data_IF_555865094570
#
_entry.id   IF_555865094570
#
_cell.length_a   1.000
_cell.length_b   1.000
_cell.length_c   1.000
_cell.angle_alpha   90.00
_cell.angle_beta   90.00
_cell.angle_gamma   90.00
#
_symmetry.space_group_name_H-M   'P 1'
#
loop_
_entity.id
_entity.type
_entity.pdbx_description
1 polymer ?
#
# COMPACT_ATOMS: atom_id res chain seq x y z
N UNK A 1 10.90 5.79 23.66
CA UNK A 1 9.77 4.87 23.51
C UNK A 1 8.66 5.35 22.85
N UNK A 2 8.37 4.88 21.43
CA UNK A 2 7.94 5.38 20.37
C UNK A 2 6.56 4.82 20.16
N UNK A 3 5.09 5.16 20.09
CA UNK A 3 4.18 4.72 19.85
C UNK A 3 4.05 4.19 18.86
N UNK A 4 3.66 3.47 17.95
CA UNK A 4 3.20 2.26 16.92
C UNK A 4 2.14 2.68 16.08
N UNK A 5 2.03 2.84 15.11
CA UNK A 5 1.07 3.23 14.09
C UNK A 5 -0.85 3.20 14.65
N UNK A 6 -0.66 2.02 15.42
CA UNK A 6 -2.20 1.58 15.91
C UNK A 6 -2.25 1.69 17.35
N UNK A 7 -1.47 2.06 17.75
CA UNK A 7 -1.37 2.33 19.16
C UNK A 7 -1.98 4.26 19.15
N UNK A 8 -1.29 4.92 18.23
CA UNK A 8 -1.39 6.16 17.76
C UNK A 8 -2.94 6.35 17.17
N UNK A 9 -3.68 5.69 16.28
CA UNK A 9 -4.84 5.46 16.22
C UNK A 9 -5.64 5.32 17.23
N UNK A 10 -5.70 4.64 17.80
CA UNK A 10 -6.23 4.32 19.27
C UNK A 10 -6.15 5.40 20.20
N UNK A 11 -4.84 6.34 19.98
CA UNK A 11 -5.15 7.42 20.95
C UNK A 11 -5.99 8.49 20.19
N UNK A 12 -5.81 8.36 19.05
CA UNK A 12 -6.83 9.57 18.66
C UNK A 12 -8.14 9.24 18.55
N UNK A 13 -8.57 7.78 18.67
CA UNK A 13 -10.60 7.43 18.47
C UNK A 13 -10.92 7.89 20.27
N UNK A 14 -9.79 7.21 21.21
CA UNK A 14 -9.62 7.34 22.73
C UNK A 14 -10.13 8.80 22.81
N UNK A 15 -8.92 9.93 22.28
CA UNK A 15 -9.46 11.47 22.43
C UNK A 15 -10.58 12.11 22.08
N UNK A 16 -10.52 11.67 20.57
CA UNK A 16 -11.89 11.80 19.80
C UNK A 16 -13.56 11.54 20.85
N UNK A 17 -13.00 10.50 21.36
CA UNK A 17 -13.86 10.40 22.45
C UNK A 17 -14.31 10.80 23.89
N UNK A 18 -13.17 11.13 24.67
CA UNK A 18 -13.31 12.32 25.59
C UNK A 18 -13.73 13.55 24.92
N UNK A 19 -13.31 13.77 23.69
CA UNK A 19 -13.78 15.36 23.40
C UNK A 19 -15.07 15.19 22.72
N UNK A 20 -15.98 14.32 22.32
CA UNK A 20 -17.20 14.22 22.40
C UNK A 20 -17.97 13.03 23.75
N UNK A 21 -17.80 13.96 25.25
CA UNK A 21 -18.88 13.20 26.07
C UNK A 21 -20.05 13.12 25.69
N UNK A 22 -20.88 12.15 25.90
CA UNK A 22 -22.37 12.50 25.97
C UNK A 22 -22.83 13.46 27.13
N UNK A 23 -22.50 14.83 27.08
CA UNK A 23 -22.22 15.79 28.60
C UNK A 23 -24.23 16.21 28.39
N UNK A 24 -24.55 15.92 29.25
CA UNK A 24 -26.17 16.14 29.25
C UNK A 24 -26.06 17.80 29.42
N UNK A 25 -26.97 18.43 28.74
CA UNK A 25 -26.46 19.97 28.64
C UNK A 25 -27.12 20.96 29.79
N UNK A 26 -26.80 20.39 30.81
CA UNK A 26 -27.79 20.74 32.49
C UNK A 26 -27.07 20.55 33.32
N UNK A 27 -25.45 20.69 33.53
CA UNK A 27 -24.36 21.05 34.28
C UNK A 27 -23.90 22.52 34.31
N UNK A 28 -24.14 22.93 35.20
CA UNK A 28 -23.71 24.64 35.67
C UNK A 28 -22.47 24.61 36.34
N UNK A 29 -21.98 24.54 35.25
CA UNK A 29 -20.04 24.72 35.44
C UNK A 29 -20.43 26.32 35.64
N UNK A 30 -19.30 26.41 36.62
CA UNK A 30 -19.14 27.84 36.85
C UNK A 30 -18.44 28.90 35.51
N UNK A 31 -18.24 30.03 35.25
CA UNK A 31 -18.08 30.25 34.54
C UNK A 31 -16.57 29.96 34.16
N UNK A 32 -15.42 30.31 34.83
CA UNK A 32 -13.89 29.80 35.36
C UNK A 32 -13.75 28.41 34.96
N UNK A 33 -15.19 27.16 34.99
CA UNK A 33 -14.61 26.07 34.55
C UNK A 33 -15.28 25.63 33.55
N UNK A 34 -16.10 26.68 32.58
CA UNK A 34 -16.29 26.48 31.42
C UNK A 34 -15.04 26.70 30.51
N UNK A 35 -14.50 28.14 31.00
CA UNK A 35 -12.93 28.14 30.43
C UNK A 35 -12.25 27.38 30.47
N UNK A 36 -11.81 26.89 31.28
CA UNK A 36 -11.11 25.58 31.36
C UNK A 36 -11.41 24.37 30.82
N UNK A 37 -12.86 24.23 30.82
CA UNK A 37 -13.28 23.01 29.93
C UNK A 37 -12.81 23.18 28.60
N UNK A 38 -12.87 24.55 27.75
CA UNK A 38 -12.51 24.98 26.37
C UNK A 38 -11.41 25.14 26.01
N UNK A 39 -9.97 25.17 27.28
CA UNK A 39 -9.53 25.14 26.59
C UNK A 39 -8.80 24.03 27.04
N UNK A 40 -9.19 22.84 27.31
CA UNK A 40 -9.22 21.13 27.82
C UNK A 40 -9.45 20.84 26.00
N UNK A 41 -10.35 21.01 25.75
CA UNK A 41 -11.04 20.73 24.39
C UNK A 41 -10.57 21.26 23.17
N UNK A 42 -10.15 22.34 23.39
CA UNK A 42 -9.28 23.09 22.49
C UNK A 42 -7.81 22.49 22.10
N UNK A 43 -6.68 22.00 23.58
CA UNK A 43 -5.57 21.44 23.59
C UNK A 43 -5.75 20.07 23.20
N UNK A 44 -6.82 19.09 23.61
CA UNK A 44 -6.83 17.44 23.02
C UNK A 44 -7.37 17.91 21.42
N UNK A 45 -7.93 18.86 20.75
CA UNK A 45 -8.60 19.04 19.51
C UNK A 45 -6.63 19.03 18.76
N UNK A 46 -5.75 20.09 19.32
CA UNK A 46 -4.65 20.68 19.02
C UNK A 46 -3.78 19.28 18.71
N UNK A 47 -3.71 18.23 20.12
CA UNK A 47 -2.80 16.65 20.11
C UNK A 47 -3.55 16.16 18.79
N UNK A 48 -4.82 15.57 18.73
CA UNK A 48 -5.35 15.27 17.33
C UNK A 48 -4.93 15.82 16.00
N UNK A 49 -4.44 16.86 15.88
CA UNK A 49 -3.86 17.09 14.54
C UNK A 49 -2.48 17.17 14.62
N UNK A 50 -1.56 17.13 16.07
CA UNK A 50 -0.51 16.40 16.20
C UNK A 50 0.08 14.93 15.98
N UNK A 51 -1.28 14.45 16.11
CA UNK A 51 -0.92 12.92 16.08
C UNK A 51 -0.98 11.98 14.12
N UNK A 52 -1.76 13.07 14.12
CA UNK A 52 -2.62 13.02 12.41
C UNK A 52 -1.50 13.28 11.33
N UNK A 53 -0.28 14.70 11.92
CA UNK A 53 0.32 15.04 11.12
C UNK A 53 1.88 13.83 11.30
N UNK A 54 1.72 13.43 12.79
CA UNK A 54 3.07 12.49 12.98
C UNK A 54 2.51 11.00 12.12
N UNK A 55 1.17 10.80 11.98
CA UNK A 55 1.17 9.60 11.53
C UNK A 55 1.64 9.29 9.89
N UNK A 56 1.33 10.84 9.24
CA UNK A 56 1.45 11.31 7.85
C UNK A 56 2.78 11.33 7.49
N UNK A 57 4.11 11.99 8.39
CA UNK A 57 5.16 11.97 8.44
C UNK A 57 6.02 10.25 8.26
N UNK A 58 5.14 9.88 9.05
CA UNK A 58 5.97 8.45 9.60
C UNK A 58 5.57 7.28 8.36
N UNK A 59 4.28 7.55 7.57
CA UNK A 59 4.16 7.43 6.64
C UNK A 59 5.16 7.73 5.28
N UNK A 60 5.50 8.63 5.33
CA UNK A 60 6.36 9.44 4.28
C UNK A 60 7.47 8.49 4.67
N UNK A 61 8.27 8.25 5.83
CA UNK A 61 9.98 7.88 6.12
C UNK A 61 9.76 6.51 5.85
N UNK A 62 8.82 5.64 6.17
CA UNK A 62 8.19 4.44 5.68
C UNK A 62 8.42 3.62 3.95
N UNK A 63 8.06 4.49 3.48
CA UNK A 63 8.58 4.52 1.47
C UNK A 63 9.79 5.17 1.76
N UNK A 64 10.12 6.47 2.36
CA UNK A 64 11.29 6.18 2.36
C UNK A 64 12.54 5.09 2.18
N UNK A 65 12.45 4.71 3.63
CA UNK A 65 13.04 3.31 4.06
C UNK A 65 12.88 2.18 3.21
N UNK A 66 11.56 2.27 2.66
CA UNK A 66 11.51 0.51 1.90
C UNK A 66 12.32 1.44 0.52
N UNK A 67 12.39 2.33 -0.13
CA UNK A 67 12.91 2.85 -1.75
C UNK A 67 14.44 2.40 -1.38
N UNK A 68 14.90 2.88 0.19
CA UNK A 68 16.41 2.85 0.54
C UNK A 68 16.85 1.14 0.48
N UNK A 69 15.85 0.30 1.08
CA UNK A 69 16.02 -0.86 0.84
C UNK A 69 16.22 -1.63 -0.26
N UNK A 70 15.25 -1.16 -1.40
CA UNK A 70 15.34 -1.65 -3.02
C UNK A 70 16.87 -1.08 -3.28
N UNK A 71 17.24 0.37 -3.33
CA UNK A 71 18.50 0.33 -3.58
C UNK A 71 19.43 -0.24 -2.93
N UNK A 72 19.68 -0.43 -1.54
CA UNK A 72 20.64 -1.02 -1.40
C UNK A 72 20.66 -2.54 -1.64
N UNK A 73 19.31 -3.40 -2.26
CA UNK A 73 19.14 -4.56 -2.50
C UNK A 73 19.79 -4.82 -4.34
N UNK A 74 19.43 -4.07 -4.51
CA UNK A 74 19.80 -3.58 -6.41
C UNK A 74 21.35 -3.65 -6.68
N UNK A 75 22.15 -2.88 -5.45
CA UNK A 75 23.76 -3.04 -5.24
C UNK A 75 24.48 -3.96 -4.80
N UNK A 76 23.35 -5.05 -4.29
CA UNK A 76 24.54 -6.28 -4.10
C UNK A 76 25.28 -6.99 -5.66
N UNK A 77 26.30 -7.49 -4.90
CA UNK A 77 26.56 -7.96 -3.45
C UNK A 77 27.66 -6.81 -2.67
N UNK A 78 27.88 -5.70 -3.54
CA UNK A 78 28.54 -4.73 -3.15
C UNK A 78 28.15 -3.82 -1.82
N UNK A 79 26.79 -3.97 -1.64
CA UNK A 79 26.06 -3.03 -0.63
C UNK A 79 25.62 -3.83 0.66
N UNK A 80 25.96 -4.95 0.71
CA UNK A 80 25.66 -6.07 1.46
C UNK A 80 25.23 -6.02 2.90
N UNK A 81 26.30 -5.24 3.55
CA UNK A 81 26.55 -5.02 5.16
C UNK A 81 25.65 -4.29 5.31
N UNK A 82 25.10 -2.64 4.03
CA UNK A 82 24.26 -1.64 4.50
C UNK A 82 22.92 -2.54 4.24
N UNK A 83 22.92 -3.22 3.21
CA UNK A 83 21.20 -3.34 3.04
C UNK A 83 20.84 -4.35 4.41
N UNK A 84 21.83 -5.52 5.27
CA UNK A 84 21.85 -6.77 6.12
C UNK A 84 21.38 -5.83 7.44
N UNK A 85 22.29 -3.90 7.67
CA UNK A 85 21.84 -2.89 8.37
C UNK A 85 19.92 -2.84 8.38
N UNK A 86 20.00 -2.10 7.04
CA UNK A 86 18.56 -1.34 7.08
C UNK A 86 17.90 -2.69 7.23
N UNK A 87 17.32 -4.07 6.79
CA UNK A 87 16.69 -5.29 6.97
C UNK A 87 16.65 -5.35 8.24
N UNK A 88 18.06 -5.33 9.14
CA UNK A 88 17.04 -5.92 10.56
C UNK A 88 16.58 -4.53 11.39
N UNK A 89 17.42 -3.33 10.87
CA UNK A 89 16.21 -2.57 11.35
C UNK A 89 14.56 -1.74 11.27
N UNK A 90 14.47 -2.11 9.79
CA UNK A 90 13.02 -2.14 9.59
C UNK A 90 11.94 -3.29 10.01
N UNK A 91 13.13 -4.57 10.02
CA UNK A 91 12.17 -5.64 10.41
C UNK A 91 12.08 -5.33 11.82
N UNK A 92 12.84 -4.75 12.65
CA UNK A 92 12.21 -4.34 14.03
C UNK A 92 11.37 -3.42 13.92
N UNK A 93 11.06 -2.45 13.24
CA UNK A 93 10.28 -1.49 12.91
C UNK A 93 8.94 -2.05 12.56
N UNK A 94 8.86 -3.15 12.43
CA UNK A 94 7.48 -4.07 11.89
C UNK A 94 7.52 -4.40 10.30
N UNK A 95 8.59 -4.01 9.83
CA UNK A 95 8.46 -4.49 8.20
C UNK A 95 8.58 -5.63 7.81
N UNK A 96 7.51 -6.32 6.90
CA UNK A 96 7.03 -7.79 6.62
C UNK A 96 8.02 -7.99 5.15
N UNK A 97 9.10 -8.91 5.18
CA UNK A 97 10.10 -8.97 4.40
C UNK A 97 9.13 -9.66 3.11
N UNK A 98 10.04 -8.75 1.69
CA UNK A 98 9.41 -9.76 0.61
C UNK A 98 10.15 -10.86 0.18
N UNK A 99 9.65 -11.22 -0.69
CA UNK A 99 10.00 -12.65 -1.53
C UNK A 99 11.41 -12.34 -2.16
N UNK A 100 11.69 -11.35 -3.10
CA UNK A 100 13.35 -10.41 -2.88
C UNK A 100 13.73 -10.11 -2.00
N UNK A 101 13.69 -10.00 -0.56
CA UNK A 101 14.51 -9.76 0.63
C UNK A 101 14.86 -11.47 0.88
N UNK A 102 13.87 -12.29 1.33
CA UNK A 102 14.53 -13.82 1.44
C UNK A 102 15.34 -14.02 0.07
N UNK A 103 15.15 -14.02 -0.96
CA UNK A 103 15.85 -14.06 -2.11
C UNK A 103 16.72 -13.67 -1.78
N UNK A 104 17.58 -12.47 -1.55
CA UNK A 104 18.61 -11.69 -1.61
C UNK A 104 19.20 -11.88 -0.12
N UNK A 105 18.54 -12.47 1.37
CA UNK A 105 19.36 -12.97 1.85
C UNK A 105 20.05 -14.79 1.81
N UNK A 106 19.36 -15.45 0.92
CA UNK A 106 19.85 -16.45 0.32
C UNK A 106 20.51 -16.42 -0.50
N UNK A 107 21.00 -16.07 -0.95
CA UNK A 107 22.18 -15.63 -1.52
C UNK A 107 23.46 -14.78 -1.00
N UNK A 108 23.17 -14.31 -0.12
CA UNK A 108 24.10 -13.56 1.04
C UNK A 108 24.16 -14.56 2.01
N UNK A 109 23.70 -15.38 2.40
CA UNK A 109 23.96 -16.72 3.22
C UNK A 109 25.00 -17.47 2.84
N UNK A 110 24.77 -17.44 0.89
CA UNK A 110 25.96 -18.69 -0.02
C UNK A 110 27.13 -18.25 -0.13
N UNK A 111 27.52 -16.44 0.40
CA UNK A 111 28.51 -15.86 0.01
C UNK A 111 29.69 -16.10 1.40
N UNK A 112 31.15 -16.32 1.09
CA UNK A 112 31.91 -16.11 2.05
C UNK A 112 31.72 -15.63 3.23
N UNK A 113 32.23 -15.54 4.48
CA UNK A 113 31.81 -14.24 5.48
C UNK A 113 32.48 -15.14 6.22
N UNK A 114 33.47 -14.08 7.56
CA UNK A 114 33.83 -14.08 8.79
C UNK A 114 32.66 -15.16 9.77
N UNK A 115 32.65 -15.73 10.86
CA UNK A 115 32.00 -16.54 11.61
C UNK A 115 30.46 -15.30 11.89
N UNK A 116 30.93 -14.07 12.39
CA UNK A 116 30.12 -13.01 13.15
C UNK A 116 29.11 -12.40 12.36
N UNK A 117 29.36 -12.36 11.49
CA UNK A 117 28.31 -11.87 9.92
C UNK A 117 27.50 -13.26 9.45
N UNK A 118 28.28 -14.12 9.61
CA UNK A 118 27.72 -15.56 8.94
C UNK A 118 26.37 -15.90 9.98
N UNK A 119 26.99 -15.85 11.18
CA UNK A 119 25.73 -15.74 12.34
C UNK A 119 24.31 -14.54 12.50
N UNK A 120 25.01 -13.65 12.11
CA UNK A 120 24.43 -12.30 11.48
C UNK A 120 23.01 -12.97 10.62
N UNK A 121 23.53 -12.90 9.51
CA UNK A 121 22.74 -13.57 8.40
C UNK A 121 21.70 -14.91 8.35
N UNK A 122 22.55 -15.64 9.11
CA UNK A 122 21.59 -16.84 9.83
C UNK A 122 20.11 -16.59 10.48
N UNK A 123 20.83 -15.53 11.81
CA UNK A 123 19.40 -14.92 12.18
C UNK A 123 18.91 -13.98 12.10
N UNK A 124 19.34 -13.62 11.31
CA UNK A 124 18.38 -12.60 10.41
C UNK A 124 17.54 -13.22 9.37
N UNK A 125 18.19 -14.37 8.45
CA UNK A 125 17.35 -15.24 7.54
C UNK A 125 16.39 -15.99 8.63
N UNK A 126 16.49 -16.23 9.49
CA UNK A 126 15.78 -17.21 10.24
C UNK A 126 14.31 -16.58 10.67
N UNK A 127 14.62 -14.95 10.98
CA UNK A 127 13.59 -14.32 11.89
C UNK A 127 12.78 -13.67 10.17
N UNK A 128 13.56 -13.48 9.28
CA UNK A 128 12.19 -13.05 8.38
C UNK A 128 11.86 -13.49 7.52
N UNK A 129 12.22 -15.06 7.49
CA UNK A 129 11.19 -16.19 7.08
C UNK A 129 10.20 -16.63 8.14
N UNK A 130 10.23 -16.60 9.30
CA UNK A 130 8.98 -16.51 10.43
C UNK A 130 7.90 -15.51 10.51
N UNK A 131 8.38 -14.49 10.07
CA UNK A 131 7.50 -13.27 9.37
C UNK A 131 6.70 -13.79 8.41
N UNK A 132 7.34 -13.58 7.26
CA UNK A 132 7.09 -13.93 6.30
C UNK A 132 5.92 -15.18 6.12
N UNK A 133 6.32 -16.24 6.99
CA UNK A 133 5.23 -17.40 7.03
C UNK A 133 4.21 -17.06 7.74
N UNK A 134 4.47 -16.65 8.72
CA UNK A 134 3.17 -15.77 10.04
C UNK A 134 2.60 -15.08 9.20
N UNK A 135 2.50 -14.06 8.16
CA UNK A 135 1.62 -13.63 7.30
C UNK A 135 1.21 -14.06 6.00
N UNK A 136 1.47 -14.81 5.45
CA UNK A 136 1.38 -16.16 4.62
C UNK A 136 0.07 -16.62 5.68
N UNK A 137 0.24 -17.19 6.80
CA UNK A 137 -0.55 -18.06 7.51
C UNK A 137 -1.89 -17.59 7.87
N UNK A 138 -1.55 -16.05 8.48
CA UNK A 138 -2.37 -15.13 8.33
C UNK A 138 -3.88 -14.86 7.31
N UNK A 139 -3.04 -15.07 5.80
CA UNK A 139 -4.00 -14.88 4.80
C UNK A 139 -4.42 -15.91 4.50
N UNK A 140 -4.15 -16.96 4.58
CA UNK A 140 -4.84 -17.74 4.46
C UNK A 140 -5.64 -18.39 4.72
N UNK A 141 -5.72 -18.30 6.42
CA UNK A 141 -6.98 -17.99 7.63
C UNK A 141 -8.23 -17.44 7.08
N UNK A 142 -7.40 -15.70 6.94
CA UNK A 142 -8.14 -14.80 6.22
C UNK A 142 -9.12 -15.38 4.59
N UNK A 143 -8.71 -15.86 4.11
CA UNK A 143 -9.35 -16.48 2.90
C UNK A 143 -10.35 -18.05 3.26
N UNK A 144 -9.59 -18.61 3.91
CA UNK A 144 -10.49 -19.93 4.43
C UNK A 144 -11.81 -19.34 5.42
N UNK A 145 -11.59 -18.11 6.20
CA UNK A 145 -12.86 -17.83 6.83
C UNK A 145 -14.02 -17.42 6.58
N UNK A 146 -15.50 -18.36 6.76
CA UNK A 146 -16.48 -18.24 6.70
C UNK A 146 -16.90 -16.88 6.22
N UNK A 147 -17.80 -16.13 5.31
CA UNK A 147 -18.19 -14.94 5.39
C UNK A 147 -18.80 -14.50 6.52
N UNK A 148 -18.96 -13.19 7.42
CA UNK A 148 -19.45 -13.25 9.02
C UNK A 148 -21.28 -13.15 8.43
N UNK A 149 -21.80 -14.52 8.79
CA UNK A 149 -23.28 -14.49 8.23
C UNK A 149 -23.73 -13.42 9.66
N UNK A 150 -23.92 -12.23 9.31
CA UNK A 150 -24.53 -11.23 9.74
C UNK A 150 -26.05 -11.91 10.07
N UNK A 151 -26.48 -12.09 11.32
CA UNK A 151 -27.22 -12.27 11.68
C UNK A 151 -27.97 -10.63 11.89
N UNK A 152 -28.66 -10.43 11.10
CA UNK A 152 -29.71 -8.90 11.44
C UNK A 152 -30.91 -9.73 12.24
N UNK A 153 -30.60 -10.02 13.43
CA UNK A 153 -31.72 -9.75 13.93
C UNK A 153 -32.64 -8.76 13.79
N UNK A 154 -33.68 -8.59 13.09
CA UNK A 154 -34.76 -7.62 12.75
C UNK A 154 -35.65 -8.26 14.43
N UNK A 155 -35.91 -6.75 14.72
CA UNK A 155 -36.89 -7.42 16.04
C UNK A 155 -38.42 -7.01 15.22
N UNK A 156 -39.33 -8.05 15.23
CA UNK A 156 -40.50 -8.15 14.21
C UNK A 156 -41.38 -7.66 15.33
N UNK A 157 -42.11 -6.57 15.52
CA UNK A 157 -43.20 -6.00 15.87
C UNK A 157 -44.23 -6.86 15.53
N UNK A 158 -44.65 -7.93 17.05
CA UNK A 158 -46.11 -8.24 17.72
C UNK A 158 -47.12 -7.73 16.31
N UNK A 159 -47.47 -9.57 15.90
CA UNK A 159 -48.95 -9.92 14.87
C UNK A 159 -49.52 -10.95 15.65
N UNK A 160 -50.23 -10.23 16.35
CA UNK A 160 -51.61 -10.90 16.63
C UNK A 160 -52.98 -11.91 15.73
N UNK A 161 -52.99 -13.27 15.97
CA UNK A 161 -53.77 -13.72 15.27
C UNK A 161 -55.43 -13.64 15.06
N UNK A 162 -55.61 -13.19 13.53
CA UNK A 162 -57.33 -13.89 13.98
C UNK A 162 -57.80 -14.62 12.45
N UNK A 163 -58.87 -15.66 12.68
CA UNK A 163 -59.12 -16.56 12.07
C UNK A 163 -60.30 -15.66 10.43
N UNK A 164 -60.25 -16.58 9.32
CA UNK A 164 -59.99 -18.22 8.95
C UNK A 164 -61.15 -18.43 7.69
N UNK A 165 -61.48 -19.30 7.02
CA UNK A 165 -60.94 -20.55 5.90
C UNK A 165 -62.18 -20.07 4.58
N UNK A 166 -61.24 -20.23 3.56
CA UNK A 166 -61.94 -21.33 2.28
C UNK A 166 -60.98 -21.18 1.19
N UNK A 167 -61.59 -22.58 0.45
CA UNK A 167 -61.26 -22.50 -0.81
C UNK A 167 -59.48 -23.25 -1.70
N UNK A 168 -59.22 -24.06 -1.55
CA UNK A 168 -59.77 -24.95 -2.92
C UNK A 168 -59.12 -24.88 -4.13
N UNK A 169 -58.11 -26.28 -4.54
CA UNK A 169 -57.56 -26.45 -5.21
C UNK A 169 -56.92 -25.42 -5.78
N UNK A 170 -55.60 -26.16 -6.55
CA UNK A 170 -54.71 -27.22 -7.27
C UNK A 170 -53.53 -27.73 -7.86
N UNK A 171 -52.83 -28.32 -8.25
CA UNK A 171 -51.53 -27.94 -8.50
C UNK A 171 -51.53 -28.18 -9.56
N UNK A 172 -50.77 -27.25 -10.97
CA UNK A 172 -50.09 -27.17 -12.04
C UNK A 172 -48.92 -26.89 -12.41
N UNK A 173 -48.61 -27.47 -13.36
CA UNK A 173 -46.65 -28.38 -13.20
C UNK A 173 -45.85 -26.98 -14.39
N UNK A 174 -44.36 -27.29 -13.75
CA UNK A 174 -43.65 -26.67 -14.63
C UNK A 174 -43.78 -27.20 -16.20
N UNK A 175 -43.89 -26.20 -17.03
CA UNK A 175 -43.06 -26.34 -18.02
C UNK A 175 -43.04 -24.81 -19.30
N UNK A 176 -42.55 -24.05 -19.32
CA UNK A 176 -42.28 -23.40 -20.51
C UNK A 176 -40.42 -23.45 -20.79
N UNK A 177 -40.43 -23.92 -22.19
CA UNK A 177 -39.11 -23.96 -22.59
C UNK A 177 -38.27 -22.51 -22.60
N UNK A 178 -37.35 -22.40 -23.13
CA UNK A 178 -36.16 -21.74 -23.28
C UNK A 178 -36.38 -20.76 -24.35
N UNK A 179 -36.51 -19.44 -24.59
CA UNK A 179 -36.97 -18.62 -26.43
C UNK A 179 -35.51 -18.47 -26.13
N UNK A 180 -35.08 -18.80 -27.13
CA UNK A 180 -33.77 -18.45 -28.04
C UNK A 180 -33.85 -16.92 -29.29
N UNK A 181 -33.18 -15.94 -28.38
CA UNK A 181 -33.47 -14.98 -29.53
C UNK A 181 -32.83 -14.98 -30.12
N UNK A 182 -32.65 -14.76 -31.94
CA UNK A 182 -31.89 -14.92 -33.21
C UNK A 182 -31.10 -13.26 -33.35
N UNK A 183 -29.96 -13.38 -33.99
CA UNK A 183 -28.71 -12.46 -33.78
C UNK A 183 -28.95 -11.63 -35.05
N UNK A 184 -28.36 -10.16 -34.15
CA UNK A 184 -27.41 -9.24 -35.51
C UNK A 184 -27.73 -7.46 -34.58
N UNK A 185 -26.71 -7.13 -34.22
CA UNK A 185 -25.52 -6.66 -34.97
C UNK A 185 -24.53 -5.64 -34.71
N UNK A 186 -23.44 -5.53 -34.92
CA UNK A 186 -22.67 -4.56 -34.71
C UNK A 186 -21.53 -4.33 -33.67
N UNK A 187 -20.67 -5.59 -33.51
CA UNK A 187 -19.36 -5.47 -32.15
C UNK A 187 -18.59 -3.82 -32.78
N UNK A 188 -18.96 -3.75 -31.49
CA UNK A 188 -17.73 -1.84 -31.24
C UNK A 188 -16.14 -2.74 -30.49
N UNK A 189 -15.90 -2.58 -31.99
CA UNK A 189 -14.07 -3.06 -31.56
C UNK A 189 -13.30 -1.99 -30.92
N UNK A 190 -12.46 -2.33 -30.00
CA UNK A 190 -11.55 -1.79 -29.34
C UNK A 190 -10.62 -1.54 -30.43
N UNK A 191 -10.31 -0.64 -30.31
CA UNK A 191 -9.12 -0.59 -31.15
C UNK A 191 -7.85 -1.25 -31.05
N UNK A 192 -6.90 -1.80 -31.80
CA UNK A 192 -5.70 -1.89 -31.42
C UNK A 192 -3.94 -1.14 -31.18
N UNK A 193 -3.10 -1.77 -30.51
CA UNK A 193 -1.97 -0.86 -29.99
C UNK A 193 -1.75 0.12 -31.26
N UNK A 194 -1.64 -0.48 -32.23
CA UNK A 194 -0.92 -0.03 -33.71
C UNK A 194 -1.27 1.39 -33.83
N UNK A 195 -2.58 1.61 -33.87
CA UNK A 195 -3.81 2.53 -34.46
C UNK A 195 -3.19 4.05 -33.56
N UNK A 196 -2.93 3.64 -32.12
CA UNK A 196 -3.00 4.75 -31.02
C UNK A 196 -1.63 5.77 -31.44
N UNK A 197 -0.80 4.82 -32.43
CA UNK A 197 0.30 5.64 -32.33
C UNK A 197 1.41 6.28 -33.66
N UNK A 198 0.14 6.29 -34.91
CA UNK A 198 0.30 6.88 -36.08
C UNK A 198 0.25 7.93 -36.13
N UNK A 199 1.19 9.41 -35.68
CA UNK A 199 1.66 10.26 -36.07
C UNK A 199 2.97 10.29 -35.76
N UNK A 200 3.63 9.69 -37.48
CA UNK A 200 5.36 10.59 -36.64
C UNK A 200 5.32 11.55 -38.05
N UNK A 201 5.40 12.59 -37.80
CA UNK A 201 6.12 14.08 -38.79
C UNK A 201 7.28 13.35 -39.85
N UNK A 202 6.86 13.47 -40.81
CA UNK A 202 8.29 12.93 -42.38
C UNK A 202 9.67 13.93 -41.61
N UNK A 203 10.86 13.42 -41.72
CA UNK A 203 11.83 14.65 -41.38
C UNK A 203 11.89 14.72 -42.96
N UNK A 204 12.44 15.69 -43.42
CA UNK A 204 12.96 16.52 -44.48
C UNK A 204 14.14 15.84 -45.44
N UNK A 205 14.11 15.93 -46.48
CA UNK A 205 15.19 15.06 -47.26
C UNK A 205 16.49 15.98 -47.37
N UNK A 206 17.62 15.38 -47.14
CA UNK A 206 18.83 16.11 -47.59
C UNK A 206 18.61 16.37 -48.81
N UNK A 207 19.29 17.76 -50.05
CA UNK A 207 19.41 17.37 -51.30
C UNK A 207 20.82 17.16 -51.22
N UNK A 208 21.30 16.12 -52.10
CA UNK A 208 22.63 15.56 -52.53
C UNK A 208 23.75 16.78 -52.67
N UNK A 209 25.11 16.62 -52.14
CA UNK A 209 26.29 17.30 -52.84
C UNK A 209 27.12 16.81 -53.54
N UNK A 210 27.53 18.10 -54.78
CA UNK A 210 28.63 17.47 -55.69
C UNK A 210 29.87 18.43 -55.34
N UNK A 211 30.78 17.99 -54.55
CA UNK A 211 32.51 17.33 -55.27
C UNK A 211 33.00 19.35 -55.35
N UNK A 212 33.71 18.86 -54.52
CA UNK A 212 35.57 19.62 -55.46
C UNK A 212 36.13 20.84 -55.06
N UNK A 213 36.91 21.18 -54.75
CA UNK A 213 38.31 20.89 -54.73
C UNK A 213 39.11 21.90 -53.73
N UNK A 214 40.41 21.39 -53.32
CA UNK A 214 41.31 22.41 -53.36
C UNK A 214 41.07 23.49 -51.89
N UNK A 215 41.74 23.57 -50.91
CA UNK A 215 43.78 23.53 -50.32
C UNK A 215 44.48 23.48 -49.22
N UNK A 216 45.24 22.53 -48.76
CA UNK A 216 46.11 23.11 -47.84
C UNK A 216 45.99 23.29 -46.27
N UNK A 217 46.88 22.33 -45.60
CA UNK A 217 46.95 22.31 -44.19
C UNK A 217 47.84 23.79 -43.53
N UNK A 218 47.68 24.10 -42.48
CA UNK A 218 48.14 25.18 -41.53
C UNK A 218 48.52 24.30 -40.51
N UNK A 219 49.87 24.17 -39.89
CA UNK A 219 50.08 23.71 -38.64
C UNK A 219 50.45 24.69 -37.91
N UNK A 220 49.71 24.64 -35.97
CA UNK A 220 50.13 25.29 -35.36
C UNK A 220 49.88 24.74 -34.11
N UNK A 221 51.56 24.16 -33.45
CA UNK A 221 51.83 23.62 -32.41
C UNK A 221 51.57 25.01 -31.33
N UNK A 222 51.44 24.55 -30.23
CA UNK A 222 51.87 25.07 -28.67
C UNK A 222 51.16 24.42 -27.68
N UNK A 223 51.53 23.68 -26.26
CA UNK A 223 52.78 23.68 -26.14
C UNK A 223 51.92 23.06 -24.77
N UNK A 224 53.08 21.38 -24.22
CA UNK A 224 53.03 21.02 -23.38
C UNK A 224 53.61 21.85 -22.31
N UNK A 225 52.94 21.74 -20.45
CA UNK A 225 53.24 22.45 -19.49
C UNK A 225 52.98 22.01 -18.20
N UNK A 226 54.16 21.15 -17.68
CA UNK A 226 53.81 20.57 -16.48
C UNK A 226 54.89 21.10 -15.32
N UNK A 227 54.91 21.58 -14.16
CA UNK A 227 56.16 21.42 -12.96
C UNK A 227 55.48 21.40 -12.06
#
# INVERSE_FOLDING_TARGET
>A
MAFSADEVRVLRRALAQALHPAIPAQLPLGADLALLWAEDVQEALRLTEAIDEAVLEGGRLRVFLRAELIRYRTALPGSATGYLERLEEAVTDGYLPEPDDLSALRALTRQPCGSTERQRRSRLAGRCHALAEAAVRERLARATAPPPRHLTAVPSPDRSPDRSPNRSEGPIPMTSEPRRPAPAAASTRIPTPAELFARRPRPPQHPDSPEAESSAPEEQELATGTG
#
